data_IF_019077651765
#
_entry.id   IF_019077651765
#
_cell.length_a   1.000
_cell.length_b   1.000
_cell.length_c   1.000
_cell.angle_alpha   90.00
_cell.angle_beta   90.00
_cell.angle_gamma   90.00
#
_symmetry.space_group_name_H-M   'P 1'
#
loop_
_entity.id
_entity.type
_entity.pdbx_description
1 polymer ?
#
# COMPACT_ATOMS: atom_id res chain seq x y z
N UNK A 1 14.65 1.32 9.22
CA UNK A 1 13.55 1.78 8.61
C UNK A 1 12.30 1.97 8.97
N UNK A 2 11.81 2.99 8.34
CA UNK A 2 10.38 3.61 9.04
C UNK A 2 10.28 4.22 8.30
N UNK A 3 8.78 3.72 7.31
CA UNK A 3 7.93 3.91 6.33
C UNK A 3 6.64 4.28 6.16
N UNK A 4 5.86 5.37 5.28
CA UNK A 4 4.49 4.56 5.09
C UNK A 4 4.02 5.40 3.70
N UNK A 5 3.02 5.18 3.05
CA UNK A 5 2.85 4.96 1.95
C UNK A 5 1.40 5.88 2.38
N UNK A 6 1.11 7.05 1.43
CA UNK A 6 -0.45 6.75 1.79
C UNK A 6 -0.86 7.00 -0.04
N UNK A 7 -2.13 6.04 0.17
CA UNK A 7 -2.39 6.09 -1.53
C UNK A 7 -3.62 7.38 -1.29
N UNK A 8 -3.37 7.71 -2.99
CA UNK A 8 -4.87 9.04 -3.02
C UNK A 8 -4.72 9.04 -4.49
N UNK A 9 -6.48 9.56 -4.39
CA UNK A 9 -6.78 9.20 -6.21
C UNK A 9 -6.51 10.33 -6.83
N UNK A 10 -5.65 11.41 -6.58
CA UNK A 10 -5.21 12.81 -6.90
C UNK A 10 -3.93 12.82 -6.27
N UNK A 11 -2.92 12.81 -7.06
CA UNK A 11 -1.52 13.52 -6.25
C UNK A 11 -1.37 14.86 -6.25
N UNK A 12 -1.97 15.66 -7.26
CA UNK A 12 -1.90 17.23 -6.91
C UNK A 12 -2.68 17.45 -6.06
N UNK A 13 -3.93 17.14 -5.40
CA UNK A 13 -5.04 17.32 -4.60
C UNK A 13 -4.46 16.71 -3.32
N UNK A 14 -3.51 15.73 -3.49
CA UNK A 14 -3.52 14.29 -2.12
C UNK A 14 -5.18 14.35 -1.79
N UNK A 15 -6.06 13.58 -2.71
CA UNK A 15 -7.48 13.56 -2.31
C UNK A 15 -7.58 12.34 -2.00
N UNK A 16 -7.95 11.38 -0.78
CA UNK A 16 -7.94 10.68 -0.07
C UNK A 16 -8.92 10.05 -0.86
N UNK A 17 -8.75 8.50 -0.84
CA UNK A 17 -9.69 7.48 -1.47
C UNK A 17 -10.96 7.33 -0.78
N UNK A 18 -11.88 7.26 -1.63
CA UNK A 18 -13.70 7.15 -0.80
C UNK A 18 -13.66 6.09 0.06
N UNK A 19 -14.20 5.88 1.49
CA UNK A 19 -14.30 4.89 2.06
C UNK A 19 -14.96 3.79 1.45
N UNK A 20 -16.11 3.97 0.57
CA UNK A 20 -16.38 2.42 -0.14
C UNK A 20 -15.49 1.89 -0.69
N UNK A 21 -14.08 1.97 -1.39
CA UNK A 21 -13.21 1.60 -2.07
C UNK A 21 -12.68 0.96 -1.11
N UNK A 22 -12.36 0.79 0.23
CA UNK A 22 -12.34 -0.24 0.98
C UNK A 22 -10.40 -0.08 0.95
N UNK A 23 -9.57 0.54 0.47
CA UNK A 23 -8.28 0.73 0.04
C UNK A 23 -7.23 0.04 0.87
N UNK A 24 -7.63 -0.17 2.47
CA UNK A 24 -6.73 -0.38 3.41
C UNK A 24 -6.84 -2.12 3.54
N UNK A 25 -8.41 -2.90 3.52
CA UNK A 25 -8.38 -4.24 3.30
C UNK A 25 -7.83 -4.73 1.73
N UNK A 26 -8.11 -4.10 0.75
CA UNK A 26 -7.77 -4.49 -0.79
C UNK A 26 -5.86 -4.77 -0.85
N UNK A 27 -5.59 -3.63 -0.04
CA UNK A 27 -4.04 -4.00 0.46
C UNK A 27 -3.72 -4.49 1.25
N UNK A 28 -4.11 -4.78 2.23
CA UNK A 28 -3.75 -5.66 3.54
C UNK A 28 -3.67 -7.15 2.90
N UNK A 29 -5.17 -7.57 2.19
CA UNK A 29 -4.96 -8.99 2.05
C UNK A 29 -3.94 -9.40 0.71
N UNK A 30 -3.98 -8.40 -0.11
CA UNK A 30 -2.69 -8.68 -1.10
C UNK A 30 -1.49 -8.43 -0.74
N UNK A 31 -1.18 -7.78 0.09
CA UNK A 31 0.18 -7.65 1.08
C UNK A 31 0.30 -9.38 1.95
N UNK A 32 -0.64 -9.92 2.45
CA UNK A 32 -0.82 -10.76 3.15
C UNK A 32 -0.41 -12.20 2.12
N UNK A 33 -1.17 -12.20 0.83
CA UNK A 33 -0.90 -12.80 -0.11
C UNK A 33 0.26 -13.27 -0.41
N UNK A 34 1.17 -11.87 -0.46
CA UNK A 34 2.64 -11.91 -1.39
C UNK A 34 3.63 -12.56 0.58
N UNK A 35 2.87 -12.69 1.35
CA UNK A 35 3.80 -12.67 2.63
C UNK A 35 4.67 -11.53 3.08
N UNK A 36 3.87 -10.61 3.42
CA UNK A 36 4.38 -9.06 3.71
C UNK A 36 3.53 -8.76 4.61
N UNK A 37 3.37 -8.79 5.87
CA UNK A 37 3.15 -7.94 7.04
C UNK A 37 2.90 -6.41 7.24
N UNK A 38 1.85 -5.89 6.74
CA UNK A 38 2.36 -4.31 6.85
C UNK A 38 0.59 -3.79 7.82
N UNK A 39 0.70 -2.62 8.33
CA UNK A 39 -0.21 -2.16 9.31
C UNK A 39 -1.41 -1.20 7.67
N UNK A 40 -2.25 -1.44 7.37
CA UNK A 40 -3.14 -0.60 6.83
C UNK A 40 -4.18 0.42 7.75
N UNK A 41 -4.27 1.35 7.17
CA UNK A 41 -4.98 1.95 8.07
C UNK A 41 -6.49 2.87 7.25
N UNK A 42 -7.65 2.80 8.14
CA UNK A 42 -8.56 3.13 7.14
C UNK A 42 -8.75 4.33 6.29
N UNK A 43 -7.54 5.43 6.56
CA UNK A 43 -7.44 6.29 5.36
C UNK A 43 -6.87 6.18 4.29
N UNK A 44 -6.10 4.63 3.81
CA UNK A 44 -5.94 4.59 2.91
C UNK A 44 -4.15 4.76 3.38
N UNK A 45 -3.43 4.76 4.36
CA UNK A 45 -2.28 4.74 4.42
C UNK A 45 -2.01 3.22 4.87
N UNK A 46 -0.64 2.47 4.31
CA UNK A 46 -0.04 1.51 4.63
C UNK A 46 1.50 2.02 5.28
N UNK A 47 1.44 1.50 6.71
CA UNK A 47 2.64 1.64 7.12
C UNK A 47 3.84 0.39 7.68
N UNK A 48 5.09 0.59 7.41
CA UNK A 48 6.10 -0.29 7.05
C UNK A 48 6.87 -0.32 8.33
N UNK A 49 7.33 -0.89 9.56
CA UNK A 49 7.99 -0.71 10.75
C UNK A 49 8.48 -2.06 11.21
N UNK A 50 9.94 -2.71 10.19
CA UNK A 50 10.34 -3.80 10.39
C UNK A 50 11.08 -3.84 11.74
N UNK A 51 11.56 -4.67 12.00
CA UNK A 51 12.77 -4.93 12.79
C UNK A 51 13.66 -3.88 12.56
N UNK A 52 14.63 -3.60 14.36
CA UNK A 52 15.63 -2.35 14.19
C UNK A 52 16.80 -3.68 13.60
N UNK A 53 16.76 -4.78 13.80
CA UNK A 53 17.78 -5.67 13.05
C UNK A 53 17.96 -6.29 11.86
N UNK A 54 16.71 -5.37 11.05
CA UNK A 54 16.99 -5.85 9.42
C UNK A 54 18.22 -5.44 8.88
N UNK A 55 18.62 -6.17 8.23
CA UNK A 55 20.00 -6.34 7.07
C UNK A 55 19.41 -5.55 5.84
N UNK A 56 20.15 -4.90 4.73
CA UNK A 56 19.54 -3.96 3.64
C UNK A 56 18.75 -5.45 2.70
N UNK A 57 19.03 -6.46 2.33
CA UNK A 57 18.39 -7.31 1.19
C UNK A 57 17.16 -7.40 2.21
N UNK A 58 16.99 -7.74 3.18
CA UNK A 58 15.34 -7.85 4.08
C UNK A 58 14.69 -6.71 3.60
N UNK A 59 15.45 -5.10 3.99
CA UNK A 59 14.75 -4.20 3.71
C UNK A 59 14.23 -4.24 1.80
N UNK A 60 15.20 -4.59 1.17
CA UNK A 60 14.67 -4.97 -0.55
C UNK A 60 13.57 -5.66 -1.00
N UNK A 61 14.13 -6.89 0.43
CA UNK A 61 12.38 -7.78 -0.57
C UNK A 61 10.89 -7.10 0.00
N UNK A 62 10.95 -6.02 1.55
CA UNK A 62 9.82 -5.77 1.48
C UNK A 62 9.75 -4.45 0.86
N UNK A 63 10.65 -3.55 0.09
CA UNK A 63 10.23 -2.81 -0.54
C UNK A 63 9.44 -3.55 -2.20
N UNK A 64 10.05 -4.83 -2.58
CA UNK A 64 9.87 -5.13 -3.73
C UNK A 64 8.31 -5.72 -3.20
N UNK A 65 8.44 -6.33 -2.44
CA UNK A 65 7.01 -7.17 -2.08
C UNK A 65 5.56 -5.94 -1.96
N UNK A 66 6.20 -4.59 -1.08
CA UNK A 66 5.43 -3.14 -1.40
C UNK A 66 5.08 -2.92 -2.93
N UNK A 67 5.56 -2.75 -3.48
CA UNK A 67 5.45 -2.13 -4.69
C UNK A 67 4.85 -3.63 -5.81
N UNK A 68 5.27 -4.72 -5.44
CA UNK A 68 4.13 -5.66 -6.22
C UNK A 68 2.72 -5.45 -5.76
N UNK A 69 2.46 -5.26 -4.08
CA UNK A 69 1.22 -5.25 -3.72
C UNK A 69 0.55 -3.79 -4.33
N UNK A 70 1.11 -2.69 -4.47
CA UNK A 70 0.46 -1.88 -4.79
C UNK A 70 0.12 -2.07 -6.90
N UNK A 71 1.15 -2.45 -7.49
CA UNK A 71 0.54 -2.40 -8.70
C UNK A 71 -0.09 -3.87 -8.98
N UNK A 72 -0.57 -4.74 -8.33
CA UNK A 72 -1.69 -5.32 -8.11
C UNK A 72 -3.06 -5.12 -7.30
N UNK A 73 -2.86 -4.03 -7.06
CA UNK A 73 -3.91 -2.89 -6.49
C UNK A 73 -4.48 -2.24 -7.61
N UNK A 74 -3.05 -1.81 -8.07
CA UNK A 74 -3.20 -0.63 -9.10
C UNK A 74 -4.16 -1.37 -10.08
N UNK A 75 -3.75 -2.64 -10.65
CA UNK A 75 -4.67 -3.68 -11.80
C UNK A 75 -6.04 -3.77 -11.48
N UNK A 76 -6.24 -3.35 -10.34
CA UNK A 76 -8.14 -3.99 -9.83
C UNK A 76 -8.77 -2.37 -10.75
N UNK A 77 -9.99 -2.96 -11.59
CA UNK A 77 -10.68 -2.28 -12.49
C UNK A 77 -11.68 -1.02 -11.08
N UNK A 78 -11.88 -1.46 -10.59
CA UNK A 78 -12.43 -0.39 -9.32
C UNK A 78 -11.80 0.86 -8.80
N UNK A 79 -10.08 0.09 -8.91
CA UNK A 79 -9.39 0.95 -8.20
C UNK A 79 -8.62 2.34 -9.25
N UNK A 80 -8.53 1.80 -10.12
CA UNK A 80 -8.30 2.47 -11.59
C UNK A 80 -9.57 3.39 -12.05
N UNK A 81 -10.57 3.01 -11.96
CA UNK A 81 -11.81 3.98 -12.19
C UNK A 81 -11.89 4.42 -10.80
N UNK A 82 -11.10 4.96 -9.43
CA UNK A 82 -11.02 5.89 -8.89
C UNK A 82 -10.35 7.12 -8.25
N UNK A 83 -9.03 6.84 -9.81
CA UNK A 83 -8.39 7.79 -9.90
C UNK A 83 -8.66 8.62 -10.82
N UNK A 84 -8.24 9.71 -10.42
CA UNK A 84 -8.88 11.49 -10.99
C UNK A 84 -7.32 11.68 -11.66
N UNK A 85 -7.07 12.19 -12.53
CA UNK A 85 -6.02 12.45 -13.58
C UNK A 85 -5.72 14.29 -13.22
#
# INVERSE_FOLDING_TARGET
MLAAVKLVTDKQRKTSFPAAAEPAKRILDRAWKQGLVIRAFPTGVLGCAPPLCCSESEIDAIVERTARTLDDTLADAEVRASLQH
#
